data_IF_597373134239
#
_entry.id   IF_597373134239
#
_cell.length_a   1.000
_cell.length_b   1.000
_cell.length_c   1.000
_cell.angle_alpha   90.00
_cell.angle_beta   90.00
_cell.angle_gamma   90.00
#
_symmetry.space_group_name_H-M   'P 1'
#
loop_
_entity.id
_entity.type
_entity.pdbx_description
1 polymer ?
#
# COMPACT_ATOMS: atom_id res chain seq x y z
N UNK A 1 5.93 10.60 -16.37
CA UNK A 1 4.32 10.75 -16.27
C UNK A 1 3.21 10.49 -15.40
N UNK A 2 2.77 11.24 -14.80
CA UNK A 2 1.66 10.55 -13.30
C UNK A 2 0.53 9.46 -14.21
N UNK A 3 0.67 8.44 -13.65
CA UNK A 3 -0.93 8.01 -13.66
C UNK A 3 -1.93 8.28 -12.66
N UNK A 4 -2.99 8.64 -13.71
CA UNK A 4 -4.18 9.53 -13.33
C UNK A 4 -4.71 8.07 -12.19
N UNK A 5 -5.90 8.37 -11.37
CA UNK A 5 -6.34 8.02 -10.43
C UNK A 5 -7.43 6.72 -10.86
N UNK A 6 -7.87 7.60 -12.42
CA UNK A 6 -8.50 6.74 -13.31
C UNK A 6 -7.97 5.26 -14.14
N UNK A 7 -6.77 5.58 -14.09
CA UNK A 7 -5.98 4.18 -14.62
C UNK A 7 -5.61 2.95 -13.58
N UNK A 8 -5.78 3.54 -12.19
CA UNK A 8 -5.78 2.13 -10.95
C UNK A 8 -7.42 2.03 -10.98
N UNK A 9 -8.31 1.96 -11.43
CA UNK A 9 -9.70 2.12 -11.57
C UNK A 9 -9.68 1.53 -12.47
N UNK A 10 -9.17 1.11 -14.08
CA UNK A 10 -9.59 0.49 -15.08
C UNK A 10 -10.07 -0.82 -14.92
N UNK A 11 -11.55 -1.17 -15.45
CA UNK A 11 -11.53 -2.00 -14.97
C UNK A 11 -10.61 -3.89 -15.17
N UNK A 12 -9.93 -3.35 -15.66
CA UNK A 12 -9.12 -4.29 -16.51
C UNK A 12 -8.01 -4.74 -15.32
N UNK A 13 -7.81 -3.78 -14.27
CA UNK A 13 -6.78 -4.03 -12.81
C UNK A 13 -7.75 -4.96 -12.28
N UNK A 14 -7.00 -6.31 -12.16
CA UNK A 14 -7.51 -7.28 -11.37
C UNK A 14 -6.49 -7.37 -9.85
N UNK A 15 -5.88 -6.56 -9.41
CA UNK A 15 -4.81 -6.13 -8.32
C UNK A 15 -5.99 -6.74 -7.41
N UNK A 16 -5.46 -7.71 -6.07
CA UNK A 16 -5.71 -7.95 -4.88
C UNK A 16 -6.15 -6.88 -3.99
N UNK A 17 -5.40 -5.86 -3.82
CA UNK A 17 -5.22 -4.57 -2.83
C UNK A 17 -6.32 -3.46 -4.21
N UNK A 18 -5.66 -2.89 -4.73
CA UNK A 18 -6.15 -1.76 -5.55
C UNK A 18 -7.13 -2.05 -6.99
N UNK A 19 -7.42 -3.40 -7.11
CA UNK A 19 -8.00 -3.87 -8.52
C UNK A 19 -9.29 -3.34 -7.92
N UNK A 20 -10.46 -2.86 -9.10
CA UNK A 20 -11.88 -2.76 -9.02
C UNK A 20 -12.61 -3.89 -9.38
N UNK A 21 -11.57 -4.46 -9.86
CA UNK A 21 -12.64 -5.68 -11.17
C UNK A 21 -12.14 -7.18 -10.28
N UNK A 22 -11.40 -7.19 -8.85
CA UNK A 22 -11.52 -8.40 -8.17
C UNK A 22 -12.29 -8.53 -7.66
N UNK A 23 -13.30 -9.61 -7.43
CA UNK A 23 -14.53 -9.85 -6.78
C UNK A 23 -14.02 -10.52 -5.13
N UNK A 24 -12.56 -10.83 -5.10
CA UNK A 24 -12.04 -10.92 -3.30
C UNK A 24 -11.26 -9.76 -2.83
N UNK A 25 -11.38 -9.24 -3.96
CA UNK A 25 -10.14 -7.96 -3.60
C UNK A 25 -10.38 -6.69 -2.29
N UNK A 26 -9.60 -6.16 -2.09
CA UNK A 26 -9.90 -5.05 -1.09
C UNK A 26 -10.09 -3.69 -1.36
N UNK A 27 -10.40 -3.01 -2.71
CA UNK A 27 -10.73 -2.21 -3.74
C UNK A 27 -10.33 -0.81 -3.29
N UNK A 28 -9.00 -0.83 -2.64
CA UNK A 28 -8.18 0.70 -1.65
C UNK A 28 -8.07 1.62 -3.02
N UNK A 29 -8.39 2.86 -2.56
CA UNK A 29 -8.35 4.09 -3.76
C UNK A 29 -6.60 4.65 -3.58
N UNK A 30 -5.98 4.45 -4.00
CA UNK A 30 -4.57 5.50 -3.60
C UNK A 30 -4.57 6.40 -4.30
N UNK A 31 -4.05 6.99 -3.41
CA UNK A 31 -3.98 8.90 -3.82
C UNK A 31 -2.67 9.37 -3.65
N UNK A 32 -2.03 9.96 -4.70
CA UNK A 32 -0.74 10.91 -3.90
C UNK A 32 -0.98 12.01 -3.52
N UNK A 33 -0.59 12.87 -2.40
CA UNK A 33 -0.65 13.82 -1.89
C UNK A 33 0.87 14.84 -1.70
N UNK A 34 1.23 15.62 -2.12
CA UNK A 34 1.92 17.14 -1.55
C UNK A 34 1.93 17.41 -0.40
N UNK A 35 2.74 16.74 0.40
CA UNK A 35 2.63 17.39 2.39
C UNK A 35 3.67 17.94 2.53
N UNK A 36 3.83 19.43 2.43
CA UNK A 36 4.70 20.40 3.01
C UNK A 36 6.22 19.59 2.10
N UNK A 37 6.13 19.61 0.58
CA UNK A 37 7.17 19.63 -0.62
C UNK A 37 7.28 18.24 -0.47
N UNK A 38 6.83 17.33 0.48
CA UNK A 38 7.19 15.53 -0.14
C UNK A 38 5.86 14.66 0.29
N UNK A 39 6.47 14.19 -1.78
CA UNK A 39 5.02 13.25 -1.75
C UNK A 39 4.37 12.25 -1.44
N UNK A 40 3.52 11.59 -0.24
CA UNK A 40 2.93 10.50 0.30
C UNK A 40 1.94 9.93 -0.71
N UNK A 41 1.87 8.65 -0.73
CA UNK A 41 1.03 8.11 -0.92
C UNK A 41 -0.07 7.60 0.10
N UNK A 42 -1.42 8.10 -0.18
CA UNK A 42 -2.83 7.85 0.89
C UNK A 42 -3.75 6.64 0.55
N UNK A 43 -4.33 6.79 1.34
CA UNK A 43 -5.35 5.70 1.62
C UNK A 43 -6.10 5.64 2.49
N UNK A 44 -7.52 4.76 2.69
CA UNK A 44 -8.35 4.75 3.70
C UNK A 44 -8.90 3.33 3.44
N UNK A 45 -9.02 2.58 4.07
CA UNK A 45 -9.48 0.93 4.66
C UNK A 45 -10.34 0.93 5.90
N UNK A 46 -11.55 0.31 5.34
CA UNK A 46 -12.31 -0.09 6.68
C UNK A 46 -12.47 -1.86 6.93
N UNK A 47 -11.79 -2.89 7.83
CA UNK A 47 -11.84 -4.24 7.36
C UNK A 47 -13.21 -4.47 7.35
N UNK A 48 -14.01 -5.47 7.05
CA UNK A 48 -15.48 -5.36 7.08
C UNK A 48 -15.32 -7.61 7.28
N UNK A 49 -15.87 -8.10 7.25
CA UNK A 49 -16.15 -9.43 7.94
C UNK A 49 -15.57 -10.84 7.07
N UNK A 50 -14.62 -10.13 5.79
CA UNK A 50 -13.89 -11.23 5.03
C UNK A 50 -12.83 -10.80 5.79
N UNK A 51 -12.53 -10.20 6.09
CA UNK A 51 -11.26 -9.71 6.73
C UNK A 51 -10.43 -10.23 7.65
N UNK A 52 -11.11 -10.69 8.65
CA UNK A 52 -11.48 -11.35 10.25
C UNK A 52 -9.78 -12.14 9.74
N UNK A 53 -8.88 -12.45 11.20
CA UNK A 53 -8.14 -12.79 11.45
C UNK A 53 -8.26 -13.71 12.83
N UNK A 54 -7.35 -13.16 13.41
CA UNK A 54 -7.59 -13.67 15.27
C UNK A 54 -8.69 -12.82 16.12
N UNK A 55 -9.83 -13.33 16.70
CA UNK A 55 -10.01 -12.83 18.10
C UNK A 55 -10.85 -11.41 17.21
N UNK A 56 -11.98 -11.52 15.91
CA UNK A 56 -12.53 -10.21 15.10
C UNK A 56 -11.61 -9.16 15.02
N UNK A 57 -10.28 -9.28 14.86
CA UNK A 57 -9.07 -8.39 15.01
C UNK A 57 -8.76 -8.72 13.08
N UNK A 58 -8.16 -7.42 12.31
CA UNK A 58 -8.12 -7.49 11.02
C UNK A 58 -6.79 -8.83 10.61
N UNK A 59 -7.12 -9.27 9.74
CA UNK A 59 -6.26 -10.32 9.79
C UNK A 59 -4.39 -9.81 9.38
N UNK A 60 -3.79 -10.45 9.58
CA UNK A 60 -1.99 -9.63 9.59
C UNK A 60 -1.88 -9.20 8.94
N UNK A 61 -1.82 -11.05 7.63
CA UNK A 61 -1.61 -10.41 6.65
C UNK A 61 -2.14 -9.69 5.08
N UNK A 62 -3.90 -9.55 5.61
CA UNK A 62 -4.11 -8.46 4.68
C UNK A 62 -3.69 -6.99 4.93
N UNK A 63 -3.46 -6.40 6.74
CA UNK A 63 -2.60 -5.19 6.46
C UNK A 63 -1.49 -5.65 6.44
N UNK A 64 -0.32 -6.49 6.21
CA UNK A 64 0.91 -6.07 5.30
C UNK A 64 0.54 -5.77 3.66
N UNK A 65 -0.44 -6.74 3.21
CA UNK A 65 -0.67 -5.91 1.73
C UNK A 65 -1.64 -4.71 1.87
N UNK A 66 -2.09 -4.13 2.56
CA UNK A 66 -2.09 -2.82 2.63
C UNK A 66 -1.27 -1.64 2.86
N UNK A 67 0.09 -2.11 3.42
CA UNK A 67 1.18 -1.63 3.75
C UNK A 67 1.78 -1.65 2.63
N UNK A 68 1.88 -3.11 1.95
CA UNK A 68 2.77 -2.96 0.53
C UNK A 68 2.13 -2.25 -0.46
N UNK A 69 1.19 -2.46 -0.66
CA UNK A 69 0.39 -1.67 -2.21
C UNK A 69 0.75 -0.24 -1.83
N UNK A 70 0.11 0.48 -0.71
CA UNK A 70 0.44 1.93 -0.36
C UNK A 70 2.29 2.60 -0.52
N UNK A 71 3.34 1.81 0.04
CA UNK A 71 4.56 2.00 -0.97
C UNK A 71 4.80 1.51 -2.35
N UNK A 72 4.06 0.65 -2.88
CA UNK A 72 4.02 0.55 -3.99
C UNK A 72 3.86 1.24 -5.00
N UNK A 73 2.10 1.83 -4.33
CA UNK A 73 1.23 2.82 -5.50
C UNK A 73 2.30 4.13 -5.41
N UNK A 74 2.67 4.65 -4.45
CA UNK A 74 3.65 5.65 -4.04
C UNK A 74 4.65 5.68 -5.95
N UNK A 75 5.11 4.61 -6.14
CA UNK A 75 5.89 4.60 -7.39
C UNK A 75 5.05 4.63 -8.88
N UNK A 76 4.10 3.63 -8.38
CA UNK A 76 3.25 2.96 -9.60
C UNK A 76 2.18 4.53 -9.83
N UNK A 77 1.45 5.18 -9.28
CA UNK A 77 0.92 6.39 -9.54
C UNK A 77 1.69 7.57 -10.55
N UNK A 78 3.35 7.22 -10.33
CA UNK A 78 4.11 8.40 -10.79
C UNK A 78 5.03 7.66 -12.16
N UNK A 79 3.75 6.15 -12.96
CA UNK A 79 4.65 5.55 -13.42
C UNK A 79 5.37 4.60 -13.79
N UNK A 80 6.20 4.60 -12.56
CA UNK A 80 7.18 3.56 -12.19
C UNK A 80 6.48 2.37 -11.83
N UNK A 81 7.08 1.41 -12.48
CA UNK A 81 7.19 -0.23 -12.92
C UNK A 81 7.54 -1.11 -11.37
N UNK A 82 7.45 -1.08 -10.38
CA UNK A 82 8.09 -1.73 -9.07
C UNK A 82 7.93 -2.92 -8.55
N UNK A 83 8.51 -3.47 -8.24
CA UNK A 83 8.59 -5.20 -7.78
C UNK A 83 8.78 -4.82 -6.09
N UNK A 84 8.03 -5.78 -5.00
CA UNK A 84 8.53 -5.91 -3.71
C UNK A 84 9.78 -7.01 -3.79
N UNK A 85 10.73 -6.38 -3.75
CA UNK A 85 12.17 -7.27 -3.11
C UNK A 85 12.38 -7.65 -1.72
N UNK A 86 12.02 -6.64 -0.94
CA UNK A 86 12.59 -7.25 0.70
C UNK A 86 10.92 -6.45 1.06
N UNK A 87 10.82 -7.04 2.12
CA UNK A 87 9.12 -6.16 2.96
C UNK A 87 9.43 -6.88 4.78
N UNK A 88 9.78 -5.97 5.29
CA UNK A 88 9.61 -6.32 6.88
C UNK A 88 8.43 -4.93 7.66
N UNK A 89 7.83 -6.27 8.56
CA UNK A 89 6.23 -5.29 9.08
C UNK A 89 6.37 -5.43 10.62
N UNK A 90 6.13 -4.30 11.37
CA UNK A 90 5.98 -4.28 12.81
C UNK A 90 4.32 -3.92 12.61
N UNK A 91 3.79 -5.09 13.15
CA UNK A 91 2.92 -4.93 14.20
C UNK A 91 2.90 -4.37 15.77
N UNK A 92 2.18 -2.95 15.65
CA UNK A 92 1.95 -2.26 16.68
C UNK A 92 0.88 -2.21 17.74
N UNK A 93 -0.22 -2.56 17.33
CA UNK A 93 -1.44 -2.22 17.82
C UNK A 93 -2.75 -3.47 17.45
N UNK A 94 -3.41 -3.93 17.31
CA UNK A 94 -4.63 -4.81 16.84
C UNK A 94 -5.50 -3.62 16.29
N UNK A 95 -6.23 -4.17 15.34
CA UNK A 95 -7.34 -3.38 14.57
C UNK A 95 -8.30 -4.53 14.12
N UNK A 96 -9.20 -3.80 15.26
CA UNK A 96 -10.66 -4.58 15.45
C UNK A 96 -11.36 -4.54 14.15
N UNK A 97 -12.66 -5.21 13.83
CA UNK A 97 -13.26 -5.34 12.56
C UNK A 97 -14.39 -3.86 12.66
N UNK A 98 -14.47 -3.16 11.85
CA UNK A 98 -15.03 -1.62 11.52
C UNK A 98 -14.26 -0.64 12.19
N UNK A 99 -13.10 -0.60 12.50
CA UNK A 99 -12.35 0.64 12.59
C UNK A 99 -11.24 0.87 11.47
N UNK A 100 -11.78 2.09 10.96
CA UNK A 100 -10.83 1.97 10.08
C UNK A 100 -9.60 2.95 10.00
N UNK A 101 -8.82 2.23 8.78
CA UNK A 101 -6.94 2.54 8.76
C UNK A 101 -6.94 4.02 7.16
N UNK A 102 -5.73 4.30 8.17
CA UNK A 102 -5.56 5.61 7.31
C UNK A 102 -3.87 5.07 7.16
N UNK A 103 -3.67 5.23 5.56
CA UNK A 103 -2.17 4.08 5.41
C UNK A 103 -1.50 5.42 4.59
N UNK A 104 -0.38 5.31 4.90
CA UNK A 104 0.85 6.30 4.58
C UNK A 104 1.95 5.68 3.70
N UNK A 105 2.65 5.90 2.76
CA UNK A 105 3.56 5.21 1.99
C UNK A 105 4.28 6.27 1.65
N UNK A 106 6.18 6.28 1.97
CA UNK A 106 7.06 7.73 0.63
C UNK A 106 8.54 7.14 1.19
N UNK A 107 8.91 7.89 0.04
CA UNK A 107 10.49 7.27 -0.16
C UNK A 107 10.96 8.03 1.00
N UNK A 108 11.87 6.48 1.40
CA UNK A 108 13.05 6.85 2.32
C UNK A 108 14.18 7.75 1.59
N UNK A 109 14.70 6.60 0.63
CA UNK A 109 16.01 6.80 -0.23
C UNK A 109 16.02 6.12 -2.12
N UNK A 110 16.59 6.69 -2.62
CA UNK A 110 17.02 5.80 -3.69
C UNK A 110 18.15 6.00 -4.55
N UNK A 111 18.42 4.68 -4.50
CA UNK A 111 19.33 4.22 -5.46
C UNK A 111 19.59 3.63 -6.13
N UNK A 112 19.85 4.20 -7.83
CA UNK A 112 19.54 3.62 -9.11
C UNK A 112 17.89 3.15 -9.14
N UNK A 113 17.76 1.64 -9.60
CA UNK A 113 16.12 1.25 -9.49
C UNK A 113 16.12 1.22 -8.51
N UNK A 114 16.66 0.90 -7.19
CA UNK A 114 16.52 0.37 -5.75
C UNK A 114 15.48 2.09 -4.66
N UNK A 115 14.68 1.61 -4.41
CA UNK A 115 13.55 2.33 -4.16
C UNK A 115 13.79 2.07 -2.34
N UNK A 116 13.88 2.66 -1.36
CA UNK A 116 13.82 2.39 -0.14
C UNK A 116 12.71 3.16 0.36
N UNK A 117 11.67 2.20 0.93
CA UNK A 117 10.08 2.87 1.31
C UNK A 117 9.63 2.75 2.73
N UNK A 118 9.17 3.27 3.39
CA UNK A 118 8.17 3.33 4.57
C UNK A 118 6.86 3.51 4.59
N UNK A 119 6.39 2.36 4.80
CA UNK A 119 4.52 2.32 4.70
C UNK A 119 4.35 2.62 6.61
N UNK A 120 3.24 3.16 6.88
CA UNK A 120 2.11 3.66 8.36
C UNK A 120 1.11 3.18 8.12
N UNK A 121 0.20 2.49 8.79
CA UNK A 121 -1.66 2.38 8.98
C UNK A 121 -1.61 3.15 10.81
N UNK A 122 -2.49 4.03 10.67
CA UNK A 122 -3.22 4.30 11.81
C UNK A 122 -4.45 4.24 11.78
N UNK A 123 -4.96 3.97 13.12
CA UNK A 123 -5.94 4.01 13.41
C UNK A 123 -6.85 4.73 13.15
N UNK A 124 -7.82 5.68 12.44
CA UNK A 124 -8.68 6.53 12.27
C UNK A 124 -9.66 7.29 13.79
N UNK A 125 -9.59 6.38 14.41
CA UNK A 125 -10.46 6.36 15.60
C UNK A 125 -10.04 6.71 16.82
N UNK A 126 -8.54 6.97 16.84
CA UNK A 126 -7.73 6.84 18.36
C UNK A 126 -6.38 7.50 17.51
N UNK A 127 -6.09 7.80 16.20
CA UNK A 127 -5.02 7.87 15.95
C UNK A 127 -3.14 6.92 16.20
N UNK A 128 -3.59 5.90 16.69
CA UNK A 128 -2.88 5.24 17.60
C UNK A 128 -2.33 4.17 15.83
N UNK A 129 -0.42 4.53 15.99
CA UNK A 129 -0.32 3.77 14.74
C UNK A 129 -0.32 2.46 14.95
N UNK A 130 -1.11 1.32 14.40
CA UNK A 130 -1.28 -0.30 14.26
C UNK A 130 0.23 -1.30 13.75
N UNK A 131 0.58 -0.33 12.98
CA UNK A 131 1.85 -0.98 12.50
C UNK A 131 2.75 -0.01 11.29
N UNK A 132 3.87 -0.56 11.35
CA UNK A 132 4.84 0.38 10.35
C UNK A 132 5.46 -0.80 9.49
N UNK A 133 5.98 -0.64 8.36
CA UNK A 133 6.80 -1.51 7.53
C UNK A 133 7.94 -0.59 6.61
N UNK A 134 9.07 -1.21 6.35
CA UNK A 134 10.02 -0.26 5.53
C UNK A 134 10.32 -1.37 4.55
N UNK A 135 10.63 -1.34 3.41
CA UNK A 135 10.65 -2.45 2.27
C UNK A 135 11.72 -2.07 0.87
N UNK A 136 12.02 -2.44 0.17
CA UNK A 136 12.75 -2.33 -0.91
C UNK A 136 12.17 -2.69 -1.83
N UNK A 137 11.56 -1.55 -3.09
CA UNK A 137 11.44 -2.18 -4.44
C UNK A 137 12.24 -1.77 -5.38
N UNK A 138 12.35 -2.60 -6.20
CA UNK A 138 13.32 -3.04 -7.42
C UNK A 138 12.14 -2.00 -8.56
N UNK A 139 12.41 -1.23 -9.44
CA UNK A 139 11.81 -0.40 -10.54
C UNK A 139 12.27 -1.54 -11.73
N UNK A 140 11.52 -1.88 -12.56
CA UNK A 140 11.20 -2.71 -13.50
C UNK A 140 12.39 -2.12 -14.64
N UNK A 141 13.39 -3.32 -15.51
CA UNK A 141 13.94 -2.53 -16.48
C UNK A 141 13.60 -2.85 -17.55
N UNK A 142 12.86 -1.14 -18.68
CA UNK A 142 12.07 -1.17 -19.47
C UNK A 142 12.03 -2.66 -20.40
N UNK A 143 13.38 -3.50 -20.69
CA UNK A 143 13.45 -4.33 -21.71
C UNK A 143 13.61 -5.64 -20.96
N UNK A 144 13.50 -5.92 -19.61
CA UNK A 144 13.84 -6.70 -19.21
C UNK A 144 12.38 -7.54 -18.80
N UNK A 145 13.00 -9.41 -18.19
CA UNK A 145 12.10 -9.77 -17.77
C UNK A 145 11.37 -9.50 -16.63
N UNK A 146 10.50 -9.40 -15.91
CA UNK A 146 9.91 -9.01 -14.72
C UNK A 146 10.31 -9.69 -13.81
N UNK A 147 11.56 -9.52 -13.53
CA UNK A 147 12.26 -10.14 -11.86
C UNK A 147 12.67 -9.12 -11.22
N UNK A 148 12.65 -9.53 -10.20
CA UNK A 148 12.85 -8.68 -8.98
C UNK A 148 14.33 -8.95 -8.63
#
# INVERSE_FOLDING_TARGET
>A
MEKSIAELWDPANHCFVCGPSNPGGLRVRFRLEDSGGELICRAEFTPGPTHVGYSDMLHGGILYCLLDDVMANWGFLQGLRVHTARCEIRYRDAVPMGASLRLEGRLLRRRGRMLEMEGKAFRADNSALAATACARFMEARPDGPSRI
#
